data_IF_582422583149
#
_entry.id   IF_582422583149
#
_cell.length_a   1.000
_cell.length_b   1.000
_cell.length_c   1.000
_cell.angle_alpha   90.00
_cell.angle_beta   90.00
_cell.angle_gamma   90.00
#
_symmetry.space_group_name_H-M   'P 1'
#
loop_
_entity.id
_entity.type
_entity.pdbx_description
1 polymer ?
#
# COMPACT_ATOMS: atom_id res chain seq x y z
N UNK A 1 -23.83 -10.50 -0.50
CA UNK A 1 -22.85 -11.08 -1.27
C UNK A 1 -21.62 -10.90 -0.23
N UNK A 2 -21.24 -11.77 0.83
CA UNK A 2 -19.63 -11.18 1.13
C UNK A 2 -18.45 -11.16 0.12
N UNK A 3 -17.77 -9.56 0.07
CA UNK A 3 -16.38 -9.67 -0.63
C UNK A 3 -15.75 -11.18 -0.60
N UNK A 4 -14.77 -11.56 -1.08
CA UNK A 4 -14.17 -12.40 -1.11
C UNK A 4 -12.72 -11.71 -0.65
N UNK A 5 -12.45 -10.27 -0.24
CA UNK A 5 -11.43 -9.70 0.51
C UNK A 5 -11.86 -9.45 1.68
N UNK A 6 -12.96 -9.38 2.37
CA UNK A 6 -13.53 -9.59 3.59
C UNK A 6 -13.45 -11.10 4.07
N UNK A 7 -13.70 -11.45 3.47
CA UNK A 7 -13.28 -12.94 3.88
C UNK A 7 -12.07 -13.44 4.44
N UNK A 8 -11.16 -12.98 3.29
CA UNK A 8 -9.56 -12.90 3.51
C UNK A 8 -9.08 -12.00 4.88
N UNK A 9 -9.54 -11.21 5.03
CA UNK A 9 -9.67 -10.12 5.62
C UNK A 9 -9.65 -10.55 7.13
N UNK A 10 -10.80 -10.93 7.05
CA UNK A 10 -11.26 -11.89 8.52
C UNK A 10 -10.95 -12.80 9.06
N UNK A 11 -10.46 -13.84 7.90
CA UNK A 11 -9.09 -14.94 8.08
C UNK A 11 -8.21 -14.81 8.43
N UNK A 12 -7.21 -12.96 8.20
CA UNK A 12 -6.15 -13.07 8.53
C UNK A 12 -6.35 -12.44 10.11
N UNK A 13 -7.16 -11.80 10.30
CA UNK A 13 -7.55 -11.37 12.03
C UNK A 13 -7.94 -12.61 12.56
N UNK A 14 -8.76 -13.41 12.40
CA UNK A 14 -8.79 -14.99 13.43
C UNK A 14 -7.41 -15.40 13.26
N UNK A 15 -6.87 -16.05 12.53
CA UNK A 15 -5.61 -16.70 12.46
C UNK A 15 -4.06 -15.82 13.43
N UNK A 16 -4.22 -14.40 13.33
CA UNK A 16 -3.10 -13.47 14.07
C UNK A 16 -3.46 -13.68 15.52
N UNK A 17 -4.89 -13.59 15.86
CA UNK A 17 -5.23 -14.12 17.43
C UNK A 17 -5.24 -15.19 17.85
N UNK A 18 -5.52 -16.36 16.96
CA UNK A 18 -5.80 -17.71 17.72
C UNK A 18 -4.61 -18.48 17.01
N UNK A 19 -3.81 -18.12 15.86
CA UNK A 19 -2.36 -19.05 15.46
C UNK A 19 -1.31 -18.59 14.69
N UNK A 20 -1.01 -17.33 16.25
CA UNK A 20 0.05 -16.68 15.74
C UNK A 20 1.85 -17.76 15.88
N UNK A 21 2.49 -17.02 14.46
CA UNK A 21 3.41 -17.85 14.40
C UNK A 21 4.90 -17.10 15.43
N UNK A 22 4.46 -16.02 15.89
CA UNK A 22 4.70 -15.40 17.31
C UNK A 22 4.03 -14.38 17.89
N UNK A 23 4.83 -14.72 19.12
CA UNK A 23 4.05 -13.76 20.35
C UNK A 23 5.13 -12.43 21.11
N UNK A 24 5.07 -11.19 20.55
CA UNK A 24 6.04 -10.49 21.40
C UNK A 24 5.91 -9.86 21.69
N UNK A 25 6.35 -8.53 22.55
CA UNK A 25 5.95 -7.32 23.63
C UNK A 25 6.60 -6.34 23.35
N UNK A 26 5.79 -5.48 22.84
CA UNK A 26 6.10 -4.09 22.35
C UNK A 26 6.92 -3.55 23.64
N UNK A 27 7.53 -1.78 23.04
CA UNK A 27 7.97 -0.95 24.50
C UNK A 27 7.36 -1.25 25.48
N UNK A 28 6.40 -0.79 25.59
CA UNK A 28 4.77 -0.74 26.54
C UNK A 28 5.11 -2.30 27.55
N UNK A 29 5.40 -3.13 27.07
CA UNK A 29 4.49 -4.26 27.40
C UNK A 29 3.77 -4.88 27.05
N UNK A 30 3.06 -4.77 26.04
CA UNK A 30 1.71 -5.14 25.45
C UNK A 30 2.25 -6.46 24.73
N UNK A 31 1.28 -7.36 24.89
CA UNK A 31 1.48 -8.66 23.87
C UNK A 31 1.23 -7.86 22.45
N UNK A 32 1.94 -8.51 21.58
CA UNK A 32 1.99 -8.84 20.59
C UNK A 32 1.71 -9.81 19.48
N UNK A 33 0.90 -9.87 18.60
CA UNK A 33 0.23 -11.22 18.04
C UNK A 33 1.14 -11.35 16.88
N UNK A 34 1.61 -12.05 15.86
CA UNK A 34 2.13 -11.73 14.21
C UNK A 34 1.48 -13.16 14.14
N UNK A 35 1.68 -12.62 12.65
CA UNK A 35 1.86 -13.69 11.51
C UNK A 35 2.72 -13.21 10.23
N UNK A 36 3.76 -14.06 10.10
CA UNK A 36 4.45 -13.69 8.84
C UNK A 36 3.96 -14.23 7.06
N UNK A 37 4.42 -13.44 6.50
CA UNK A 37 4.66 -14.14 4.94
C UNK A 37 3.27 -14.47 4.51
N UNK A 38 2.27 -13.19 5.04
CA UNK A 38 0.72 -14.09 4.93
C UNK A 38 0.49 -12.58 3.58
N UNK A 39 -0.63 -13.58 2.85
CA UNK A 39 -1.35 -12.78 1.68
C UNK A 39 -2.46 -12.34 1.61
N UNK A 40 -3.37 -11.16 1.80
CA UNK A 40 -4.49 -10.99 1.16
C UNK A 40 -4.60 -10.91 -0.36
N UNK A 41 -5.70 -11.68 -0.65
CA UNK A 41 -6.08 -11.94 -2.16
C UNK A 41 -6.85 -10.94 -3.15
N UNK A 42 -7.16 -10.05 -3.61
CA UNK A 42 -8.28 -9.38 -4.05
C UNK A 42 -8.78 -9.95 -5.47
N UNK A 43 -10.40 -10.61 -5.76
CA UNK A 43 -10.48 -10.98 -6.94
C UNK A 43 -10.41 -10.32 -8.07
N UNK A 44 -10.73 -10.22 -9.38
CA UNK A 44 -10.77 -8.52 -10.53
C UNK A 44 -11.94 -8.30 -9.90
N UNK A 45 -12.04 -6.72 -10.47
CA UNK A 45 -13.24 -5.83 -10.11
C UNK A 45 -13.47 -5.77 -8.75
N UNK A 46 -12.98 -6.70 -7.51
CA UNK A 46 -13.21 -6.02 -6.07
C UNK A 46 -12.59 -4.54 -5.74
N UNK A 47 -12.95 -3.79 -5.70
CA UNK A 47 -12.94 -2.55 -4.75
C UNK A 47 -12.54 -3.16 -3.35
N UNK A 48 -11.38 -2.35 -2.63
CA UNK A 48 -11.26 -2.91 -1.77
C UNK A 48 -12.15 -2.27 -0.39
N UNK A 49 -13.28 -2.81 0.31
CA UNK A 49 -14.34 -2.48 1.22
C UNK A 49 -14.02 -3.90 2.30
N UNK A 50 -13.16 -3.78 3.05
CA UNK A 50 -13.04 -4.22 4.25
C UNK A 50 -14.15 -4.00 5.23
N UNK A 51 -15.67 -4.92 5.29
CA UNK A 51 -16.38 -5.03 6.42
C UNK A 51 -15.98 -6.01 7.25
N UNK A 52 -15.84 -5.62 8.67
CA UNK A 52 -15.35 -6.39 9.54
C UNK A 52 -14.63 -5.69 10.38
N UNK A 53 -14.32 -4.21 10.64
CA UNK A 53 -13.79 -3.11 11.19
C UNK A 53 -14.58 -2.25 10.79
N UNK A 54 -15.12 -1.05 11.57
CA UNK A 54 -15.84 0.00 11.21
C UNK A 54 -14.63 1.26 10.94
N UNK A 55 -13.80 1.01 9.54
CA UNK A 55 -13.20 1.49 8.97
C UNK A 55 -13.83 3.38 8.71
N UNK A 56 -13.08 4.19 8.96
CA UNK A 56 -13.82 5.77 8.77
C UNK A 56 -13.86 6.13 7.15
N UNK A 57 -14.76 5.90 5.90
CA UNK A 57 -14.82 6.11 5.24
C UNK A 57 -13.90 7.81 5.19
N UNK A 58 -14.02 8.63 5.82
CA UNK A 58 -13.86 10.15 5.84
C UNK A 58 -11.88 10.03 6.28
N UNK A 59 -11.44 9.42 6.85
CA UNK A 59 -10.35 8.97 6.80
C UNK A 59 -9.40 8.99 5.63
N UNK A 60 -10.22 7.62 5.26
CA UNK A 60 -9.87 7.31 3.88
C UNK A 60 -9.58 8.37 2.79
N UNK A 61 -10.69 9.14 3.04
CA UNK A 61 -10.75 10.38 1.92
C UNK A 61 -9.78 11.05 2.25
N UNK A 62 -9.62 11.41 3.66
CA UNK A 62 -8.48 12.61 3.91
C UNK A 62 -6.97 11.92 3.39
N UNK A 63 -6.84 10.77 3.64
CA UNK A 63 -5.46 10.06 3.51
C UNK A 63 -5.35 9.93 1.61
N UNK A 64 -6.43 10.07 1.11
CA UNK A 64 -6.11 9.72 -0.31
C UNK A 64 -5.87 11.15 -0.29
N UNK A 65 -6.18 11.90 -0.16
CA UNK A 65 -6.51 13.90 -0.57
C UNK A 65 -4.52 14.10 -0.46
N UNK A 66 -4.11 13.48 0.95
CA UNK A 66 -3.29 13.69 1.66
C UNK A 66 -1.97 13.12 0.43
N UNK A 67 -1.72 11.96 0.33
CA UNK A 67 -1.24 11.02 -1.00
C UNK A 67 -1.21 11.49 -1.73
N UNK A 68 -2.23 12.44 -2.35
CA UNK A 68 -2.56 12.91 -3.67
C UNK A 68 -1.97 14.42 -3.90
N UNK A 69 -1.83 15.05 -2.82
CA UNK A 69 -1.25 16.59 -2.35
C UNK A 69 0.33 16.15 -2.62
N UNK A 70 1.39 15.17 -2.48
CA UNK A 70 2.71 14.77 -2.26
C UNK A 70 3.09 15.63 -0.99
N UNK A 71 2.14 15.96 -0.15
CA UNK A 71 2.73 17.18 0.93
C UNK A 71 3.26 16.43 2.15
N UNK A 72 4.87 16.36 2.42
CA UNK A 72 5.34 15.59 3.62
C UNK A 72 5.59 16.22 5.11
N UNK A 73 4.64 17.36 4.74
CA UNK A 73 4.55 18.13 5.96
C UNK A 73 3.77 17.55 6.84
N UNK A 74 4.41 17.44 7.91
CA UNK A 74 4.00 17.39 9.58
C UNK A 74 2.29 17.65 9.47
N UNK A 75 2.64 19.17 9.38
CA UNK A 75 0.99 20.04 9.94
C UNK A 75 -0.15 19.42 9.14
N UNK A 76 0.35 18.51 7.67
CA UNK A 76 -0.65 18.48 6.87
C UNK A 76 -1.36 17.01 7.32
N UNK A 77 0.01 16.02 7.83
CA UNK A 77 -0.29 14.71 8.19
C UNK A 77 -1.00 14.70 9.35
N UNK A 78 -1.00 15.59 10.52
CA UNK A 78 -1.56 15.87 11.74
C UNK A 78 -2.93 16.03 11.65
N UNK A 79 -3.65 16.58 10.49
CA UNK A 79 -5.00 16.74 10.26
C UNK A 79 -5.74 15.25 9.82
N UNK A 80 -4.96 14.41 9.66
CA UNK A 80 -5.71 12.88 9.70
C UNK A 80 -5.47 12.27 10.98
N UNK A 81 -4.28 12.28 11.43
CA UNK A 81 -4.08 11.76 13.08
C UNK A 81 -2.95 12.72 13.74
N UNK A 82 -3.20 12.52 14.93
CA UNK A 82 -2.52 13.02 16.10
C UNK A 82 -1.18 12.21 16.18
N UNK A 83 -1.52 10.31 15.55
CA UNK A 83 -0.51 9.63 15.63
C UNK A 83 0.69 10.43 15.06
N UNK A 84 0.52 10.75 13.66
CA UNK A 84 1.68 11.47 13.04
C UNK A 84 2.47 12.24 13.58
N UNK A 85 2.30 12.96 14.96
CA UNK A 85 3.66 13.61 15.91
C UNK A 85 4.54 12.87 16.48
N UNK A 86 4.08 11.03 16.06
CA UNK A 86 4.94 10.39 16.79
C UNK A 86 5.93 9.98 15.45
N UNK A 87 5.68 9.87 14.59
CA UNK A 87 6.37 9.55 13.40
C UNK A 87 7.58 10.53 12.86
N UNK A 88 7.10 11.92 12.82
CA UNK A 88 8.31 12.72 12.89
C UNK A 88 9.34 12.94 13.84
N UNK A 89 10.66 13.22 13.13
CA UNK A 89 12.04 13.17 13.73
C UNK A 89 12.29 14.10 14.01
N UNK A 90 11.94 15.08 13.18
CA UNK A 90 12.42 16.49 13.05
C UNK A 90 10.88 17.83 13.58
N UNK A 91 9.76 17.22 13.74
CA UNK A 91 8.70 17.70 14.37
C UNK A 91 8.30 18.86 12.86
N UNK A 92 8.75 18.52 11.98
CA UNK A 92 7.95 19.66 10.46
C UNK A 92 7.86 18.58 9.32
N UNK A 93 8.39 17.42 9.20
CA UNK A 93 8.26 16.33 7.82
C UNK A 93 8.05 15.24 8.49
N UNK A 94 7.19 13.99 7.49
CA UNK A 94 6.87 13.01 7.21
C UNK A 94 7.57 12.29 6.41
N UNK A 95 8.17 11.19 6.41
CA UNK A 95 8.75 10.40 5.23
C UNK A 95 7.76 9.67 4.44
N UNK A 96 6.67 9.09 5.01
CA UNK A 96 5.95 7.45 4.70
C UNK A 96 4.64 8.41 3.88
N UNK A 97 4.66 9.47 2.74
CA UNK A 97 3.75 9.83 2.43
C UNK A 97 3.65 9.60 1.06
N UNK A 98 3.16 8.03 0.72
CA UNK A 98 3.25 6.98 -0.34
C UNK A 98 2.79 7.61 -1.74
N UNK A 99 2.26 8.81 -1.35
CA UNK A 99 1.65 9.43 -2.72
C UNK A 99 2.98 10.59 -3.29
N UNK A 100 3.40 11.08 -2.60
CA UNK A 100 4.91 11.48 -2.36
C UNK A 100 5.64 10.90 -3.47
N UNK A 101 5.88 9.86 -2.95
CA UNK A 101 7.05 9.14 -3.01
C UNK A 101 6.90 7.90 -4.36
N UNK A 102 5.86 7.99 -4.82
CA UNK A 102 5.02 7.31 -5.79
C UNK A 102 4.43 7.96 -7.06
N UNK A 103 4.40 9.16 -6.47
CA UNK A 103 3.44 10.08 -7.91
C UNK A 103 4.32 11.50 -7.89
N UNK A 104 4.97 12.38 -7.33
CA UNK A 104 5.54 13.35 -7.30
C UNK A 104 6.98 13.52 -7.33
N UNK A 105 7.49 12.37 -6.54
CA UNK A 105 9.03 12.37 -6.28
C UNK A 105 9.32 12.26 -8.14
N UNK A 106 10.51 12.58 -8.41
CA UNK A 106 11.37 12.36 -9.89
C UNK A 106 12.38 12.01 -9.79
N UNK A 107 12.53 10.63 -10.62
CA UNK A 107 14.25 10.42 -10.37
C UNK A 107 15.09 11.22 -11.40
N UNK A 108 16.43 10.83 -10.94
CA UNK A 108 17.40 11.70 -12.43
C UNK A 108 16.97 11.91 -13.64
N UNK A 109 16.14 11.18 -13.88
CA UNK A 109 15.47 10.88 -16.08
C UNK A 109 14.30 11.71 -15.78
N UNK A 110 13.95 12.42 -14.54
CA UNK A 110 12.70 13.11 -14.77
C UNK A 110 11.19 12.48 -14.47
N UNK A 111 11.14 11.22 -14.58
CA UNK A 111 9.94 10.37 -14.05
C UNK A 111 9.64 9.97 -13.03
N UNK A 112 8.12 10.24 -12.40
CA UNK A 112 7.92 9.30 -10.87
C UNK A 112 7.56 8.50 -11.60
N UNK A 113 8.03 7.47 -10.30
CA UNK A 113 8.06 5.62 -10.63
C UNK A 113 6.95 5.40 -10.78
N UNK A 114 5.46 5.99 -10.65
CA UNK A 114 4.18 5.61 -11.57
C UNK A 114 4.43 5.62 -12.88
N UNK A 115 4.93 6.82 -13.44
CA UNK A 115 5.57 6.87 -14.98
C UNK A 115 6.42 6.20 -15.25
N UNK A 116 7.14 5.51 -14.73
CA UNK A 116 8.29 4.71 -14.98
C UNK A 116 7.67 3.20 -14.63
N UNK A 117 6.56 2.77 -14.23
CA UNK A 117 6.23 1.48 -14.19
C UNK A 117 5.09 1.43 -15.33
N UNK A 118 4.59 2.46 -15.77
CA UNK A 118 3.48 2.78 -16.82
C UNK A 118 4.08 2.61 -17.91
N UNK A 119 5.21 3.32 -18.26
CA UNK A 119 5.64 3.37 -19.43
C UNK A 119 6.71 2.06 -19.72
N UNK A 120 6.99 1.17 -18.45
CA UNK A 120 7.50 -0.01 -18.79
C UNK A 120 6.04 -0.79 -19.57
N UNK A 121 5.12 -0.82 -18.87
CA UNK A 121 4.00 -1.56 -19.36
C UNK A 121 3.71 -1.00 -20.78
N UNK A 122 3.23 -0.42 -21.09
CA UNK A 122 3.29 0.58 -22.50
C UNK A 122 4.17 0.02 -23.50
N UNK A 123 5.78 0.36 -22.97
CA UNK A 123 6.20 0.02 -24.12
C UNK A 123 6.74 -1.74 -24.60
N UNK A 124 6.01 -2.52 -23.20
CA UNK A 124 6.44 -4.20 -23.40
C UNK A 124 5.20 -4.76 -22.67
N UNK A 125 4.29 -5.13 -22.89
CA UNK A 125 2.41 -5.41 -21.72
C UNK A 125 3.50 -6.61 -21.26
N UNK A 126 4.33 -7.82 -21.66
CA UNK A 126 4.92 -9.14 -20.97
C UNK A 126 6.50 -8.54 -19.46
N UNK A 127 6.69 -7.04 -19.84
CA UNK A 127 7.51 -6.42 -18.74
C UNK A 127 7.52 -7.36 -17.23
N UNK A 128 8.92 -7.09 -16.70
CA UNK A 128 9.07 -7.53 -15.51
C UNK A 128 9.31 -6.50 -14.51
N UNK A 129 9.72 -5.12 -15.84
CA UNK A 129 10.29 -3.90 -15.14
C UNK A 129 9.40 -2.91 -14.27
N UNK A 130 8.11 -3.17 -14.37
CA UNK A 130 6.99 -2.16 -14.13
C UNK A 130 6.82 -2.28 -12.27
N UNK A 131 7.94 -1.98 -11.74
CA UNK A 131 8.11 -2.15 -10.13
C UNK A 131 8.54 -0.44 -9.76
N UNK A 132 7.81 -0.15 -8.32
CA UNK A 132 7.84 0.76 -8.19
C UNK A 132 8.01 0.50 -6.44
N UNK A 133 9.23 1.47 -5.99
CA UNK A 133 10.06 0.97 -4.65
C UNK A 133 9.75 1.81 -3.82
N UNK A 134 9.31 1.58 -2.63
CA UNK A 134 8.95 2.68 -1.35
C UNK A 134 9.96 2.74 -0.36
N UNK A 135 10.23 1.62 -0.20
CA UNK A 135 11.50 1.60 0.93
C UNK A 135 12.58 1.18 0.16
N UNK A 136 13.58 2.50 -0.07
CA UNK A 136 14.83 2.73 -0.56
C UNK A 136 16.15 3.20 0.43
N UNK A 137 17.04 2.81 -0.42
CA UNK A 137 18.33 3.42 0.13
C UNK A 137 18.39 4.73 1.15
N UNK A 138 17.19 5.65 0.82
CA UNK A 138 17.17 6.81 1.56
C UNK A 138 16.84 6.65 2.55
N UNK A 139 15.65 5.65 3.17
CA UNK A 139 15.35 5.04 4.51
C UNK A 139 16.11 4.03 5.58
N UNK A 140 17.43 4.07 4.61
CA UNK A 140 18.39 2.94 5.36
C UNK A 140 19.23 3.48 6.61
N UNK A 141 18.16 4.36 7.46
CA UNK A 141 18.57 4.74 8.36
C UNK A 141 17.87 4.55 9.97
N UNK A 142 17.89 5.15 11.44
CA UNK A 142 17.01 4.75 11.93
C UNK A 142 16.21 5.81 12.36
N UNK A 143 14.85 5.46 12.22
CA UNK A 143 13.83 6.88 12.16
C UNK A 143 12.69 6.41 12.74
N UNK A 144 12.04 7.10 12.98
CA UNK A 144 10.43 6.77 13.71
C UNK A 144 9.57 6.80 12.59
N UNK A 145 9.49 6.99 11.53
CA UNK A 145 9.02 7.21 10.09
C UNK A 145 9.37 6.48 8.80
N UNK A 146 9.95 5.00 8.97
CA UNK A 146 10.34 4.43 7.95
C UNK A 146 9.54 3.70 7.34
N UNK A 147 8.73 4.02 5.83
CA UNK A 147 7.62 2.89 4.96
C UNK A 147 7.79 1.63 5.37
N UNK A 148 6.38 1.29 5.90
CA UNK A 148 5.77 -0.36 5.73
C UNK A 148 5.66 -0.82 4.60
N UNK A 149 5.59 -0.14 3.35
CA UNK A 149 5.48 -0.92 2.09
C UNK A 149 7.08 -0.55 1.24
N UNK A 150 7.22 -1.78 1.28
CA UNK A 150 8.79 -2.46 0.24
C UNK A 150 9.09 -1.45 -1.28
N UNK A 151 7.92 -2.29 -1.77
CA UNK A 151 7.45 -2.08 -2.96
C UNK A 151 5.85 -2.67 -3.69
N UNK A 152 5.57 -1.80 -4.82
CA UNK A 152 4.71 -2.12 -5.74
C UNK A 152 4.82 -3.25 -6.82
N UNK A 153 4.63 -3.80 -7.84
CA UNK A 153 4.82 -4.31 -8.99
C UNK A 153 3.68 -4.73 -9.59
N UNK A 154 3.48 -4.20 -11.28
CA UNK A 154 2.47 -4.52 -11.86
C UNK A 154 2.84 -5.47 -13.29
N UNK A 155 1.99 -6.01 -13.54
CA UNK A 155 2.38 -6.71 -14.71
C UNK A 155 0.91 -7.28 -15.39
N UNK A 156 1.23 -7.32 -16.96
CA UNK A 156 -0.15 -7.90 -17.57
C UNK A 156 0.30 -9.25 -17.95
N UNK A 157 -0.65 -10.34 -18.01
CA UNK A 157 -0.69 -11.41 -18.08
C UNK A 157 -2.23 -11.74 -18.79
N UNK A 158 -2.05 -12.66 -19.72
CA UNK A 158 -3.74 -12.67 -20.67
C UNK A 158 -4.82 -11.57 -20.56
N UNK A 159 -4.16 -10.55 -21.33
CA UNK A 159 -4.77 -9.07 -20.77
C UNK A 159 -4.90 -8.62 -19.50
N UNK A 160 -4.52 -9.09 -18.86
CA UNK A 160 -5.35 -8.82 -16.67
C UNK A 160 -3.78 -8.06 -16.49
N UNK A 161 -4.39 -6.73 -16.33
CA UNK A 161 -3.31 -5.80 -15.03
C UNK A 161 -3.06 -6.52 -13.55
N UNK A 162 -2.14 -7.25 -13.39
CA UNK A 162 -1.97 -7.85 -11.89
C UNK A 162 -0.89 -7.12 -11.19
N UNK A 163 -1.55 -7.18 -10.20
CA UNK A 163 -0.95 -6.12 -8.86
C UNK A 163 -0.49 -6.88 -7.71
N UNK A 164 1.26 -6.76 -7.41
CA UNK A 164 1.69 -7.13 -5.73
C UNK A 164 2.54 -5.77 -5.28
N UNK A 165 1.69 -5.90 -4.51
CA UNK A 165 1.96 -5.27 -2.98
C UNK A 165 2.92 -5.84 -1.88
N UNK A 166 4.21 -5.49 -1.50
CA UNK A 166 4.42 -6.43 -0.49
C UNK A 166 5.18 -4.62 0.42
N UNK A 167 4.70 -5.64 2.02
CA UNK A 167 4.62 -4.79 3.17
C UNK A 167 5.43 -5.47 4.22
N UNK A 168 7.03 -4.49 4.80
CA UNK A 168 7.39 -5.13 5.68
C UNK A 168 6.61 -5.51 6.81
N UNK A 169 5.93 -4.63 6.95
CA UNK A 169 4.93 -4.54 8.50
C UNK A 169 3.82 -4.24 7.45
N UNK A 170 2.62 -4.76 8.44
CA UNK A 170 1.62 -4.19 8.13
C UNK A 170 0.44 -4.37 9.79
N UNK A 171 0.27 -3.34 10.05
CA UNK A 171 -0.87 -3.39 11.26
C UNK A 171 -2.25 -4.28 10.70
N UNK A 172 -2.96 -5.12 11.30
CA UNK A 172 -4.04 -5.79 9.96
C UNK A 172 -4.90 -5.14 10.98
N UNK A 173 -5.11 -3.76 12.09
CA UNK A 173 -6.13 -3.19 12.14
C UNK A 173 -6.45 -2.25 12.19
N UNK A 174 -5.27 -1.27 12.32
CA UNK A 174 -4.79 -0.12 11.81
C UNK A 174 -5.12 0.63 10.50
N UNK A 175 -3.87 -0.24 10.30
CA UNK A 175 -3.29 0.12 8.57
C UNK A 175 -3.85 -1.17 7.38
N UNK A 176 -3.60 -1.89 7.65
CA UNK A 176 -4.33 -3.11 6.32
C UNK A 176 -5.65 -2.42 5.99
N UNK A 177 -6.49 -1.90 5.90
CA UNK A 177 -8.18 -1.26 5.59
C UNK A 177 -7.45 -0.58 4.46
N UNK A 178 -6.85 0.32 5.48
CA UNK A 178 -6.72 1.50 4.40
C UNK A 178 -5.49 1.12 3.47
N UNK A 179 -4.47 0.79 3.73
CA UNK A 179 -3.22 0.20 2.87
C UNK A 179 -3.81 -0.40 1.65
N UNK A 180 -4.71 -1.06 1.62
CA UNK A 180 -5.31 -1.82 0.46
C UNK A 180 -6.65 -1.41 -0.44
N UNK A 181 -7.28 -0.33 0.12
CA UNK A 181 -8.04 0.69 -0.07
C UNK A 181 -7.19 1.06 -1.11
N UNK A 182 -5.75 2.11 -0.57
CA UNK A 182 -4.99 3.41 -1.44
C UNK A 182 -4.57 2.45 -2.46
N UNK A 183 -3.81 0.89 -2.28
CA UNK A 183 -3.58 0.13 -3.51
C UNK A 183 -4.32 -0.16 -4.61
N UNK A 184 -5.93 -0.34 -3.87
CA UNK A 184 -6.78 -0.82 -4.89
C UNK A 184 -6.77 0.72 -6.06
N UNK A 185 -6.49 1.69 -5.17
CA UNK A 185 -7.33 3.02 -6.01
C UNK A 185 -5.86 3.27 -6.82
N UNK A 186 -4.67 2.97 -6.77
CA UNK A 186 -3.45 3.00 -7.44
C UNK A 186 -3.82 1.70 -8.56
N UNK A 187 -3.83 0.70 -8.42
CA UNK A 187 -4.37 -0.23 -9.43
C UNK A 187 -5.35 0.09 -10.46
N UNK A 188 -6.36 0.46 -9.76
CA UNK A 188 -7.39 1.03 -11.06
C UNK A 188 -6.65 2.54 -11.65
N UNK A 189 -6.04 3.54 -11.52
CA UNK A 189 -5.77 4.44 -11.81
C UNK A 189 -4.26 4.03 -12.56
N UNK A 190 -3.30 3.20 -12.54
CA UNK A 190 -2.97 2.92 -13.31
C UNK A 190 -3.84 1.71 -14.83
N UNK A 191 -4.46 0.88 -14.38
CA UNK A 191 -5.67 1.03 -15.65
C UNK A 191 -5.83 1.25 -16.27
N UNK A 192 -6.80 2.39 -16.00
CA UNK A 192 -7.40 3.50 -16.78
C UNK A 192 -6.26 4.31 -17.61
N UNK A 193 -4.94 4.46 -17.43
CA UNK A 193 -4.23 5.08 -17.90
C UNK A 193 -3.76 4.21 -19.32
N UNK A 194 -3.42 2.88 -18.88
CA UNK A 194 -3.38 1.99 -19.78
C UNK A 194 -4.43 2.31 -20.89
N UNK A 195 -5.16 1.78 -20.42
CA UNK A 195 -6.99 2.20 -21.51
C UNK A 195 -6.81 3.24 -22.30
N UNK A 196 -6.21 4.23 -21.93
CA UNK A 196 -6.35 5.64 -22.30
C UNK A 196 -5.14 5.37 -23.78
N UNK A 197 -4.23 4.85 -22.78
CA UNK A 197 -3.16 4.46 -24.35
C UNK A 197 -3.51 3.46 -25.24
N UNK A 198 -4.50 3.28 -24.84
CA UNK A 198 -5.04 2.37 -26.11
C UNK A 198 -4.85 0.54 -26.05
N UNK A 199 -4.34 -0.03 -24.93
CA UNK A 199 -4.28 -1.12 -24.48
C UNK A 199 -5.22 -1.42 -24.40
N UNK A 200 -6.01 -3.14 -24.35
CA UNK A 200 -6.86 -4.00 -24.25
C UNK A 200 -6.64 -4.46 -23.22
N UNK A 201 -6.32 -3.63 -21.79
CA UNK A 201 -6.35 -4.50 -20.50
C UNK A 201 -7.54 -4.50 -19.83
N UNK A 202 -7.30 -5.82 -18.93
CA UNK A 202 -8.94 -5.55 -18.00
C UNK A 202 -8.24 -5.93 -16.68
N UNK A 203 -8.86 -5.21 -15.10
CA UNK A 203 -8.43 -5.56 -13.95
C UNK A 203 -8.31 -6.72 -13.72
N UNK A 204 -6.63 -7.12 -13.51
CA UNK A 204 -6.45 -8.58 -12.56
C UNK A 204 -6.52 -8.28 -11.46
N UNK A 205 -5.43 -9.41 -10.92
CA UNK A 205 -5.60 -9.84 -9.55
C UNK A 205 -4.98 -8.78 -8.67
N UNK A 206 -4.94 -8.25 -7.06
CA UNK A 206 -4.23 -7.80 -6.82
C UNK A 206 -3.66 -8.70 -5.34
N UNK A 207 -2.59 -8.99 -5.50
CA UNK A 207 -1.55 -9.54 -4.09
C UNK A 207 -1.27 -8.89 -2.98
N UNK A 208 -1.83 -8.70 -1.66
CA UNK A 208 -1.00 -7.74 -0.74
C UNK A 208 -0.35 -9.04 0.60
N UNK A 209 0.71 -8.74 0.28
CA UNK A 209 1.88 -9.58 0.71
C UNK A 209 2.52 -8.86 2.09
N UNK A 210 2.08 -9.53 3.31
CA UNK A 210 2.88 -8.46 4.50
C UNK A 210 3.90 -9.91 5.05
N UNK A 211 5.03 -9.36 5.58
CA UNK A 211 6.45 -9.78 5.27
C UNK A 211 6.05 -10.35 7.47
N UNK A 212 5.28 -9.52 8.24
CA UNK A 212 4.88 -8.94 9.27
C UNK A 212 3.66 -8.50 9.11
N UNK A 213 2.58 -9.19 9.78
CA UNK A 213 1.05 -8.82 10.08
C UNK A 213 0.82 -8.97 11.27
#
# INVERSE_FOLDING_TARGET
MICGTTINYRNLVHKVFHQPDYVTTNRKGERLYERVNYSIFLSPGSLAYMRGRNASNEYFRKELEWYCSGSDKLEDAVKLSKFWTKCSDDGKTVTSNYGKLLLHDRNAHGFTQFEHAYNCLLNNADTKKAVMTVYNNEHAYISNDNPCTMFVRFGIRENMLNMLVVMRSNDIWYGTPYDVAWYSVLHHAMLKELRRAGLPVEIGSYEHLMLSA
#
